data_IF_789669943382
#
_entry.id   IF_789669943382
#
_cell.length_a   1.000
_cell.length_b   1.000
_cell.length_c   1.000
_cell.angle_alpha   90.00
_cell.angle_beta   90.00
_cell.angle_gamma   90.00
#
_symmetry.space_group_name_H-M   'P 1'
#
loop_
_entity.id
_entity.type
_entity.pdbx_description
1 polymer ?
#
# COMPACT_ATOMS: atom_id res chain seq x y z
N UNK A 1 -4.98 18.55 -23.95
CA UNK A 1 -5.29 17.58 -22.57
C UNK A 1 -4.24 16.60 -22.68
N UNK A 2 -2.96 16.62 -21.60
CA UNK A 2 -2.22 15.31 -21.64
C UNK A 2 -2.97 14.28 -20.85
N UNK A 3 -3.52 13.16 -21.64
CA UNK A 3 -4.32 12.32 -21.18
C UNK A 3 -2.90 11.34 -20.29
N UNK A 4 -3.75 10.98 -19.17
CA UNK A 4 -2.70 10.34 -18.07
C UNK A 4 -2.80 9.17 -18.65
N UNK A 5 -1.77 8.31 -19.03
CA UNK A 5 -1.28 7.11 -19.83
C UNK A 5 -1.04 6.58 -18.15
N UNK A 6 -2.38 5.55 -17.75
CA UNK A 6 -2.41 4.88 -16.41
C UNK A 6 -1.44 3.95 -16.48
N UNK A 7 -0.23 4.63 -16.03
CA UNK A 7 0.55 3.46 -15.69
C UNK A 7 0.19 2.43 -14.16
N UNK A 8 -0.22 1.51 -14.25
CA UNK A 8 -1.03 0.78 -13.30
C UNK A 8 0.21 0.68 -11.39
N UNK A 9 -0.29 1.38 -10.96
CA UNK A 9 0.54 1.50 -9.79
C UNK A 9 1.57 2.32 -9.71
N UNK A 10 1.49 3.42 -10.51
CA UNK A 10 2.41 4.50 -10.94
C UNK A 10 1.88 5.93 -10.77
N UNK A 11 1.95 6.28 -9.88
CA UNK A 11 1.87 8.15 -10.27
C UNK A 11 2.93 8.83 -10.90
N UNK A 12 2.25 9.74 -11.90
CA UNK A 12 3.32 10.24 -12.96
C UNK A 12 3.86 11.68 -12.65
N UNK A 13 4.90 11.99 -12.44
CA UNK A 13 5.51 12.69 -11.15
C UNK A 13 6.14 14.01 -12.10
N UNK A 14 6.31 14.29 -13.46
CA UNK A 14 7.29 15.61 -14.23
C UNK A 14 7.71 14.49 -15.51
N UNK A 15 8.42 15.44 -16.23
CA UNK A 15 9.63 14.85 -17.07
C UNK A 15 10.95 14.95 -16.55
N UNK A 16 11.84 14.49 -17.77
CA UNK A 16 13.37 14.77 -17.12
C UNK A 16 14.17 14.66 -18.58
N UNK A 17 14.62 15.21 -18.89
CA UNK A 17 16.00 15.19 -19.95
C UNK A 17 16.78 13.80 -19.70
N UNK A 18 16.78 13.37 -19.05
CA UNK A 18 17.07 11.65 -19.03
C UNK A 18 16.47 10.93 -19.01
N UNK A 19 16.76 9.80 -19.80
CA UNK A 19 16.01 8.45 -20.18
C UNK A 19 15.86 7.72 -18.82
N UNK A 20 16.48 7.33 -17.80
CA UNK A 20 16.66 6.93 -16.85
C UNK A 20 16.97 7.83 -15.25
N UNK A 21 15.87 8.95 -15.49
CA UNK A 21 15.64 9.51 -14.20
C UNK A 21 14.86 9.06 -13.37
N UNK A 22 15.02 8.50 -11.87
CA UNK A 22 14.02 8.23 -10.88
C UNK A 22 12.99 9.64 -10.53
N UNK A 23 13.80 10.50 -10.78
CA UNK A 23 13.02 11.87 -10.36
C UNK A 23 12.89 12.88 -11.36
N UNK A 24 11.97 13.35 -11.40
CA UNK A 24 11.65 14.60 -12.56
C UNK A 24 12.52 15.54 -12.42
N UNK A 25 12.75 16.65 -13.37
CA UNK A 25 13.44 17.29 -13.24
C UNK A 25 12.22 19.09 -12.70
N UNK A 26 12.82 19.76 -11.68
CA UNK A 26 11.89 20.59 -11.57
C UNK A 26 11.18 21.40 -12.33
N UNK A 27 11.85 21.73 -13.11
CA UNK A 27 11.32 22.69 -14.57
C UNK A 27 10.11 21.74 -15.62
N UNK A 28 10.13 20.59 -15.16
CA UNK A 28 9.25 19.53 -16.15
C UNK A 28 7.99 19.36 -14.90
N UNK A 29 7.10 20.17 -14.36
CA UNK A 29 6.31 19.94 -13.64
C UNK A 29 5.44 19.26 -13.99
N UNK A 30 4.84 18.36 -13.53
CA UNK A 30 3.00 18.12 -14.14
C UNK A 30 2.12 19.13 -14.38
N UNK A 31 1.60 19.57 -15.54
CA UNK A 31 0.44 20.19 -15.49
C UNK A 31 1.22 22.14 -15.28
N UNK A 32 2.41 22.29 -15.41
CA UNK A 32 3.49 23.54 -15.68
C UNK A 32 3.73 23.34 -17.47
N UNK A 33 3.65 24.94 -17.96
CA UNK A 33 3.36 25.30 -19.36
C UNK A 33 5.16 25.45 -19.65
N UNK A 34 5.39 24.69 -20.38
CA UNK A 34 7.03 24.91 -20.44
C UNK A 34 7.58 25.18 -22.49
N UNK A 35 7.97 26.47 -22.06
CA UNK A 35 8.99 27.11 -23.54
C UNK A 35 9.65 26.52 -24.03
N UNK A 36 9.38 25.84 -25.14
CA UNK A 36 10.47 24.70 -25.37
C UNK A 36 11.47 25.96 -26.75
N UNK A 37 12.32 25.95 -25.82
CA UNK A 37 13.52 26.58 -26.24
C UNK A 37 14.86 26.04 -27.46
N UNK A 38 14.39 24.93 -27.22
CA UNK A 38 15.23 24.19 -28.48
C UNK A 38 14.74 22.64 -28.08
N UNK A 39 14.83 21.42 -29.30
CA UNK A 39 14.30 20.40 -29.51
C UNK A 39 15.00 19.54 -28.11
N UNK A 40 14.44 19.08 -27.20
CA UNK A 40 15.09 18.74 -26.34
C UNK A 40 14.47 17.01 -26.06
N UNK A 41 14.81 16.46 -25.77
CA UNK A 41 13.83 14.89 -25.71
C UNK A 41 13.46 15.09 -24.07
N UNK A 42 12.03 14.91 -23.84
CA UNK A 42 11.63 14.54 -22.55
C UNK A 42 11.16 13.11 -22.32
N UNK A 43 11.64 12.51 -21.51
CA UNK A 43 10.97 11.07 -20.96
C UNK A 43 10.22 11.49 -19.37
N UNK A 44 9.28 10.27 -19.31
CA UNK A 44 7.80 10.50 -18.35
C UNK A 44 8.64 9.83 -17.29
N UNK A 45 8.83 10.66 -16.17
CA UNK A 45 8.82 10.23 -15.10
C UNK A 45 7.82 9.83 -14.12
N UNK A 46 8.04 8.50 -13.60
CA UNK A 46 6.42 7.55 -13.05
C UNK A 46 7.45 7.38 -11.17
N UNK A 47 6.48 7.56 -10.75
CA UNK A 47 6.98 7.24 -9.00
C UNK A 47 5.38 5.76 -8.65
N UNK A 48 6.63 4.92 -7.91
CA UNK A 48 5.76 3.86 -7.64
C UNK A 48 4.75 3.78 -6.19
N UNK A 49 3.48 3.30 -6.36
CA UNK A 49 2.56 4.25 -5.40
C UNK A 49 2.82 3.37 -4.19
N UNK A 50 2.27 4.40 -3.06
CA UNK A 50 2.33 3.30 -1.54
C UNK A 50 1.13 3.32 -1.04
N UNK A 51 0.85 2.12 -0.71
CA UNK A 51 -0.55 1.39 0.22
C UNK A 51 -0.13 1.61 1.15
N UNK A 52 -1.36 1.98 2.00
CA UNK A 52 -1.40 1.67 3.79
C UNK A 52 -2.04 0.32 3.84
N UNK A 53 -0.83 -0.47 4.93
CA UNK A 53 -1.79 -2.11 5.55
C UNK A 53 -2.41 -1.27 6.85
N UNK A 54 -3.28 -1.50 7.08
CA UNK A 54 -3.59 -1.83 8.54
C UNK A 54 -4.54 -2.70 9.45
N UNK A 55 -4.30 -2.54 10.83
CA UNK A 55 -4.65 -3.88 11.40
C UNK A 55 -5.81 -3.44 12.37
N UNK A 56 -6.66 -4.13 12.46
CA UNK A 56 -7.82 -4.02 13.03
C UNK A 56 -8.40 -4.96 14.23
N UNK A 57 -8.21 -4.89 15.32
CA UNK A 57 -8.38 -5.67 16.30
C UNK A 57 -9.60 -6.36 16.63
N UNK A 58 -10.71 -6.07 15.85
CA UNK A 58 -12.08 -7.17 15.48
C UNK A 58 -12.51 -7.45 16.66
N UNK A 59 -13.31 -6.80 17.61
CA UNK A 59 -13.89 -7.33 18.97
C UNK A 59 -13.13 -7.51 19.55
N UNK A 60 -11.98 -7.56 19.95
CA UNK A 60 -10.44 -7.48 20.76
C UNK A 60 -11.32 -6.78 22.19
N UNK A 61 -11.07 -7.34 23.53
CA UNK A 61 -11.75 -7.24 24.87
C UNK A 61 -10.12 -6.50 25.46
N UNK A 62 -9.32 -6.39 24.70
CA UNK A 62 -8.11 -5.57 25.12
C UNK A 62 -6.66 -5.64 24.39
N UNK A 63 -5.74 -5.07 24.75
CA UNK A 63 -4.56 -5.09 23.88
C UNK A 63 -4.57 -3.73 22.74
N UNK A 64 -3.25 -4.20 22.14
CA UNK A 64 -3.25 -2.93 21.17
C UNK A 64 -3.16 -3.64 19.62
N UNK A 65 -3.75 -3.31 18.52
CA UNK A 65 -3.39 -3.84 17.13
C UNK A 65 -2.35 -3.49 16.96
N UNK A 66 -1.61 -4.18 15.95
CA UNK A 66 -0.04 -3.65 15.69
C UNK A 66 -0.46 -2.47 14.30
N UNK A 67 0.99 -1.85 14.71
CA UNK A 67 1.07 -0.62 13.87
C UNK A 67 0.86 -0.56 12.35
N UNK A 68 0.12 0.08 11.93
CA UNK A 68 0.52 0.26 10.23
C UNK A 68 1.10 0.04 9.70
N UNK A 69 1.05 -0.42 8.58
CA UNK A 69 3.21 -0.38 7.39
C UNK A 69 2.50 0.87 6.25
N UNK A 70 3.05 0.94 5.51
CA UNK A 70 3.29 2.11 4.04
C UNK A 70 3.90 0.55 3.29
N UNK A 71 3.72 -0.11 2.30
CA UNK A 71 3.79 -0.82 1.19
C UNK A 71 3.64 -0.36 -0.26
N UNK A 72 4.65 -0.19 -0.57
CA UNK A 72 4.90 0.03 -2.36
C UNK A 72 3.88 -1.23 -3.24
N UNK A 73 3.04 -0.50 -4.08
CA UNK A 73 2.10 -1.39 -4.67
C UNK A 73 3.06 -2.29 -5.48
N UNK A 74 2.32 -3.75 -5.07
CA UNK A 74 2.82 -5.04 -5.76
C UNK A 74 3.76 -5.59 -5.02
N UNK A 75 4.49 -5.43 -3.82
CA UNK A 75 5.39 -5.35 -3.18
C UNK A 75 4.20 -6.31 -1.95
N UNK A 76 4.95 -7.09 -1.46
CA UNK A 76 4.62 -8.30 -0.55
C UNK A 76 4.75 -7.84 1.16
N UNK A 77 3.96 -7.92 2.00
CA UNK A 77 4.19 -7.69 3.16
C UNK A 77 3.90 -9.40 4.24
N UNK A 78 4.90 -9.60 5.38
CA UNK A 78 4.71 -10.06 6.20
C UNK A 78 3.97 -10.49 7.33
N UNK A 79 2.46 -10.87 7.05
CA UNK A 79 1.72 -10.30 7.86
C UNK A 79 2.27 -10.61 9.72
N UNK A 80 1.87 -9.57 9.92
CA UNK A 80 2.50 -9.33 12.03
C UNK A 80 1.53 -10.33 12.83
N UNK A 81 1.92 -10.52 13.73
CA UNK A 81 1.36 -11.84 15.13
C UNK A 81 0.08 -10.76 15.64
N UNK A 82 -0.61 -10.87 16.16
CA UNK A 82 -1.94 -10.29 16.72
C UNK A 82 -1.10 -9.58 18.25
N UNK A 83 0.47 -9.45 18.20
CA UNK A 83 0.89 -8.86 19.39
C UNK A 83 0.09 -8.82 20.75
N UNK A 84 -0.18 -7.76 21.08
CA UNK A 84 -1.00 -7.81 22.80
C UNK A 84 -2.27 -8.37 22.63
N UNK A 85 -3.34 -8.03 21.79
CA UNK A 85 -4.39 -8.21 21.30
C UNK A 85 -5.09 -9.68 22.04
N UNK A 86 -6.08 -9.07 22.65
CA UNK A 86 -6.61 -10.38 23.13
C UNK A 86 -8.42 -10.25 23.19
N UNK A 87 -9.09 -11.48 23.41
CA UNK A 87 -10.63 -11.44 23.40
C UNK A 87 -10.81 -12.69 24.66
N UNK A 88 -11.14 -12.41 25.60
CA UNK A 88 -11.86 -12.94 26.54
C UNK A 88 -12.73 -14.17 26.11
N UNK A 89 -12.53 -15.42 26.25
CA UNK A 89 -12.73 -16.89 25.51
C UNK A 89 -12.33 -17.20 24.07
N UNK A 90 -11.69 -16.13 23.83
CA UNK A 90 -11.45 -16.76 22.11
C UNK A 90 -9.71 -16.71 22.12
N UNK A 91 -8.99 -17.19 20.88
CA UNK A 91 -8.14 -17.72 20.08
C UNK A 91 -7.75 -16.67 19.16
N UNK A 92 -6.83 -15.81 18.89
CA UNK A 92 -6.10 -15.92 17.57
C UNK A 92 -6.07 -16.25 16.66
N UNK A 93 -6.58 -16.13 15.19
CA UNK A 93 -6.67 -17.71 13.92
C UNK A 93 -5.98 -16.99 13.17
N UNK A 94 -5.60 -15.55 12.68
CA UNK A 94 -5.10 -14.93 11.89
C UNK A 94 -5.96 -13.47 11.44
N UNK A 95 -5.58 -13.41 10.02
CA UNK A 95 -6.31 -12.22 9.66
C UNK A 95 -7.56 -12.59 8.28
N UNK A 96 -8.02 -11.23 7.95
CA UNK A 96 -9.02 -11.37 7.21
C UNK A 96 -9.18 -9.75 6.50
N UNK A 97 -9.30 -9.76 5.16
CA UNK A 97 -9.74 -8.44 4.70
C UNK A 97 -11.20 -7.99 4.86
N UNK A 98 -12.32 -8.93 5.32
CA UNK A 98 -13.51 -9.26 5.45
C UNK A 98 -13.68 -8.89 7.02
N UNK A 99 -14.79 -7.58 7.65
CA UNK A 99 -14.68 -7.77 8.72
C UNK A 99 -15.43 -8.88 9.78
N UNK A 100 -15.82 -9.51 9.01
CA UNK A 100 -17.14 -10.64 8.99
C UNK A 100 -16.64 -11.54 8.84
N UNK A 101 -15.54 -12.22 8.73
CA UNK A 101 -14.78 -13.44 8.24
C UNK A 101 -15.19 -14.56 10.09
N UNK A 102 -15.23 -15.29 9.85
CA UNK A 102 -15.13 -16.45 10.89
C UNK A 102 -14.19 -17.42 10.51
N UNK A 103 -13.31 -17.65 9.60
CA UNK A 103 -12.35 -17.85 9.37
C UNK A 103 -11.06 -17.03 9.13
N UNK A 104 -9.95 -17.17 9.27
CA UNK A 104 -8.43 -16.78 9.02
C UNK A 104 -8.45 -16.64 7.13
N UNK A 105 -8.62 -15.62 6.46
CA UNK A 105 -8.32 -16.08 4.97
C UNK A 105 -6.72 -15.98 5.02
N UNK A 106 -5.96 -15.34 5.83
CA UNK A 106 -4.03 -15.03 6.08
C UNK A 106 -3.65 -15.51 7.39
N UNK A 107 -2.58 -16.62 7.17
CA UNK A 107 -2.02 -16.69 8.44
C UNK A 107 -1.32 -16.08 8.88
N UNK A 108 -0.31 -15.67 10.03
CA UNK A 108 0.45 -15.07 10.59
C UNK A 108 1.89 -16.04 9.70
N UNK A 109 3.17 -14.87 9.25
CA UNK A 109 3.95 -15.67 8.47
C UNK A 109 3.92 -15.96 7.35
N UNK A 110 2.55 -15.33 6.80
CA UNK A 110 2.41 -15.26 5.20
C UNK A 110 2.87 -14.51 5.04
N UNK A 111 2.49 -14.12 3.72
CA UNK A 111 3.16 -12.75 2.93
C UNK A 111 2.03 -12.72 1.94
N UNK A 112 1.11 -10.95 2.08
CA UNK A 112 -0.10 -10.70 1.38
C UNK A 112 0.95 -9.72 -0.10
N UNK A 113 0.64 -10.05 -1.07
CA UNK A 113 0.73 -8.97 -1.94
C UNK A 113 -0.18 -7.95 -1.87
N UNK A 114 0.11 -6.27 -1.55
CA UNK A 114 -0.49 -5.00 -1.28
C UNK A 114 -0.67 -4.53 -3.10
N UNK A 115 -2.13 -4.75 -3.38
CA UNK A 115 -1.98 -3.62 -4.57
C UNK A 115 -2.73 -3.07 -4.58
N UNK A 116 -3.81 -2.31 -3.34
CA UNK A 116 -4.45 -1.13 -3.01
C UNK A 116 -4.42 -1.04 -1.50
N UNK A 117 -4.79 -0.25 -0.55
CA UNK A 117 -5.02 -0.23 0.50
C UNK A 117 -5.48 -0.78 1.43
N UNK A 118 -5.18 -1.56 2.39
CA UNK A 118 -6.06 -2.87 3.05
C UNK A 118 -5.82 -2.74 4.64
N UNK A 119 -7.52 -2.98 4.91
CA UNK A 119 -7.17 -3.24 6.57
C UNK A 119 -7.17 -4.95 6.72
N UNK A 120 -6.73 -5.37 7.65
CA UNK A 120 -6.96 -6.67 8.16
C UNK A 120 -7.57 -6.67 9.20
N UNK A 121 -8.50 -7.63 9.49
CA UNK A 121 -9.33 -7.65 10.61
C UNK A 121 -9.03 -8.85 11.52
N UNK A 122 -8.29 -8.69 12.54
CA UNK A 122 -8.35 -10.06 13.37
C UNK A 122 -9.51 -10.84 13.47
N UNK A 123 -9.52 -12.13 13.17
CA UNK A 123 -9.95 -13.32 13.35
C UNK A 123 -10.02 -14.60 14.40
N UNK A 124 -10.91 -15.01 15.13
CA UNK A 124 -11.20 -15.10 16.64
C UNK A 124 -11.77 -16.08 16.69
N UNK A 125 -11.54 -17.81 16.89
CA UNK A 125 -12.22 -18.69 17.49
C UNK A 125 -12.19 -19.12 18.84
N UNK A 126 -13.43 -19.54 19.46
CA UNK A 126 -14.09 -19.54 20.45
C UNK A 126 -13.28 -20.31 21.10
N UNK A 127 -12.58 -20.72 22.18
CA UNK A 127 -11.99 -21.87 22.81
C UNK A 127 -12.91 -22.96 23.38
#
# INVERSE_FOLDING_TARGET
MASSSQRTGYSFIGWSEKATASKADPKYKPGADYKVKSKNNLYAVWQRDSNEVKYAANKATSGKAPKSAKVLYGNSVKLKTAGTLKRKGYTFTGWSTNKKATKAGYKVDKSLKIMKPTTLYAVWKKK
#
